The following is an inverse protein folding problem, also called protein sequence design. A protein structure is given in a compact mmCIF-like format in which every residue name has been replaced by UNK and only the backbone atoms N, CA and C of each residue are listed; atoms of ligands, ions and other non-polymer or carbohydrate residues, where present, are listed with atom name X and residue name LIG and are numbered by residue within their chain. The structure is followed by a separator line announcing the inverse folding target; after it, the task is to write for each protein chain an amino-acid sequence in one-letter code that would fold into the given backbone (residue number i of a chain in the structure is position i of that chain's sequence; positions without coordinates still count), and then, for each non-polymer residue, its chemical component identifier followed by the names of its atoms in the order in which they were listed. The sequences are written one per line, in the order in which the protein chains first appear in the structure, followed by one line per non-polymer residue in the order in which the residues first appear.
data_IF_009002540751
#
_entry.id   IF_009002540751
#
_cell.length_a   1.000
_cell.length_b   1.000
_cell.length_c   1.000
_cell.angle_alpha   90.00
_cell.angle_beta   90.00
_cell.angle_gamma   90.00
#
_symmetry.space_group_name_H-M   'P 1'
#
loop_
_entity.id
_entity.type
_entity.pdbx_description
1 polymer ?
#
# COMPACT_ATOMS: atom_id res chain seq x y z
N UNK A 1 73.62 14.26 7.27
CA UNK A 1 72.68 12.69 7.10
C UNK A 1 71.35 12.51 7.72
N UNK A 2 71.62 12.73 9.37
CA UNK A 2 70.21 12.88 10.31
C UNK A 2 69.59 13.79 10.01
N UNK A 3 69.82 14.77 10.20
CA UNK A 3 68.89 16.28 9.77
C UNK A 3 67.84 15.64 8.11
N UNK A 4 68.52 15.68 7.14
CA UNK A 4 67.73 15.35 5.90
C UNK A 4 67.00 14.15 6.35
N UNK A 5 66.92 13.01 6.88
CA UNK A 5 66.16 11.78 7.44
C UNK A 5 64.78 12.53 8.10
N UNK A 6 65.02 13.56 9.06
CA UNK A 6 64.32 13.99 9.90
C UNK A 6 63.34 15.02 9.26
N UNK A 7 64.11 15.63 7.96
CA UNK A 7 62.82 16.97 7.31
C UNK A 7 62.24 15.29 6.74
N UNK A 8 62.42 14.78 5.67
CA UNK A 8 61.69 13.74 5.08
C UNK A 8 60.40 13.17 5.69
N UNK A 9 60.84 12.62 6.85
CA UNK A 9 59.97 11.76 8.10
C UNK A 9 59.14 13.49 8.65
N UNK A 10 59.75 14.67 8.77
CA UNK A 10 58.28 15.45 8.65
C UNK A 10 57.15 15.90 7.77
N UNK A 11 58.00 15.93 6.17
CA UNK A 11 57.02 16.06 5.22
C UNK A 11 56.15 15.12 4.85
N UNK A 12 56.31 13.92 5.36
CA UNK A 12 55.61 12.74 5.53
C UNK A 12 54.43 12.82 6.11
N UNK A 13 55.03 12.95 7.49
CA UNK A 13 53.74 13.72 8.31
C UNK A 13 52.84 14.42 8.11
N UNK A 14 53.12 15.34 7.88
CA UNK A 14 52.73 16.38 7.10
C UNK A 14 51.57 15.92 5.22
N UNK A 15 51.75 15.73 4.82
CA UNK A 15 51.55 14.82 3.70
C UNK A 15 50.18 13.82 4.15
N UNK A 16 50.38 13.09 5.36
CA UNK A 16 49.90 12.18 5.77
C UNK A 16 48.23 12.79 6.32
N UNK A 17 48.60 13.84 6.95
CA UNK A 17 47.80 14.47 7.93
C UNK A 17 46.65 15.14 6.94
N UNK A 18 47.80 15.65 6.16
CA UNK A 18 46.22 16.68 4.89
C UNK A 18 45.27 15.75 4.24
N UNK A 19 45.86 14.63 3.75
CA UNK A 19 45.33 13.45 3.13
C UNK A 19 44.05 12.71 4.18
N UNK A 20 44.66 12.63 5.21
CA UNK A 20 43.48 11.96 6.31
C UNK A 20 42.21 13.18 6.36
N UNK A 21 42.78 14.41 6.57
CA UNK A 21 42.07 15.99 6.84
C UNK A 21 40.92 15.74 5.34
N UNK A 22 41.20 15.63 4.38
CA UNK A 22 40.94 15.48 2.92
C UNK A 22 40.11 14.45 2.52
N UNK A 23 40.42 13.41 3.35
CA UNK A 23 39.17 11.72 3.32
C UNK A 23 38.38 12.27 4.37
N UNK A 24 38.76 12.99 5.40
CA UNK A 24 37.43 13.27 6.26
C UNK A 24 36.23 14.42 5.58
N UNK A 25 36.67 14.81 5.06
CA UNK A 25 35.60 16.18 4.64
C UNK A 25 34.72 15.40 3.45
N UNK A 26 35.79 14.68 2.38
CA UNK A 26 35.05 13.77 1.45
C UNK A 26 33.68 12.83 2.10
N UNK A 27 33.95 12.16 3.07
CA UNK A 27 33.50 11.51 3.80
C UNK A 27 32.22 12.40 4.63
N UNK A 28 32.26 13.36 4.94
CA UNK A 28 31.26 14.29 5.68
C UNK A 28 30.26 14.61 4.54
N UNK A 29 30.66 14.92 3.26
CA UNK A 29 29.85 15.08 2.14
C UNK A 29 29.13 13.92 1.30
N UNK A 30 29.56 12.83 1.38
CA UNK A 30 29.30 11.38 1.31
C UNK A 30 27.97 10.78 2.12
N UNK A 31 28.29 11.42 3.30
CA UNK A 31 26.87 11.60 3.97
C UNK A 31 26.11 12.22 4.31
N UNK A 32 26.07 13.38 4.06
CA UNK A 32 25.56 14.75 3.42
C UNK A 32 24.33 14.11 2.66
N UNK A 33 25.19 14.04 1.29
CA UNK A 33 24.68 13.62 -0.36
C UNK A 33 23.70 12.54 -0.35
N UNK A 34 23.92 11.16 0.87
CA UNK A 34 23.37 10.17 1.23
C UNK A 34 21.83 10.11 2.11
N UNK A 35 22.07 11.12 3.42
CA UNK A 35 20.83 11.28 3.96
C UNK A 35 19.69 12.48 2.98
N UNK A 36 20.65 12.84 2.04
CA UNK A 36 19.48 13.76 1.32
C UNK A 36 18.81 12.69 0.18
N UNK A 37 19.39 11.69 -0.05
CA UNK A 37 18.77 10.59 -1.47
C UNK A 37 17.60 10.18 -0.12
N UNK A 38 17.71 9.67 0.60
CA UNK A 38 17.28 9.25 1.38
C UNK A 38 15.80 10.06 1.80
N UNK A 39 16.26 11.18 2.00
CA UNK A 39 14.92 12.39 2.43
C UNK A 39 14.30 12.35 0.93
N UNK A 40 14.64 12.56 -0.12
CA UNK A 40 14.20 12.83 -1.46
C UNK A 40 12.84 11.18 -1.78
N UNK A 41 14.02 9.91 -1.58
CA UNK A 41 13.03 8.85 -1.57
C UNK A 41 11.97 8.81 -0.88
N UNK A 42 11.84 9.24 0.03
CA UNK A 42 11.25 9.23 1.52
C UNK A 42 10.07 10.11 1.18
N UNK A 43 10.19 11.43 0.34
CA UNK A 43 8.95 12.14 0.14
C UNK A 43 8.46 11.36 -1.07
N UNK A 44 9.38 11.23 -2.21
CA UNK A 44 8.64 10.39 -3.29
C UNK A 44 7.40 9.26 -3.04
N UNK A 45 7.59 8.72 -1.96
CA UNK A 45 6.76 7.80 -1.41
C UNK A 45 5.39 8.30 -0.73
N UNK A 46 6.03 8.88 0.30
CA UNK A 46 4.49 9.57 0.94
C UNK A 46 3.87 10.34 -0.60
N UNK A 47 4.53 11.13 -0.93
CA UNK A 47 3.55 11.72 -1.92
C UNK A 47 2.65 10.33 -3.32
N UNK A 48 3.40 9.15 -3.63
CA UNK A 48 2.81 7.86 -4.06
C UNK A 48 1.74 8.08 -3.47
N UNK A 49 2.32 7.89 -2.32
CA UNK A 49 0.43 6.90 -1.41
C UNK A 49 -0.49 8.13 -1.17
N UNK A 50 -0.12 9.45 -1.21
CA UNK A 50 -1.49 10.15 -1.33
C UNK A 50 -1.88 10.48 -2.53
N UNK A 51 -1.48 10.51 -3.51
CA UNK A 51 -1.70 10.34 -4.76
C UNK A 51 -2.43 9.16 -5.05
N UNK A 52 -2.15 8.01 -4.62
CA UNK A 52 -3.08 6.67 -4.69
C UNK A 52 -4.15 6.71 -3.43
N UNK A 53 -4.09 7.49 -3.01
CA UNK A 53 -5.32 7.78 -1.78
C UNK A 53 -6.73 8.68 -2.53
N UNK A 54 -6.03 9.43 -3.23
CA UNK A 54 -6.55 11.00 -3.95
C UNK A 54 -7.63 10.21 -5.07
N UNK A 55 -6.64 9.01 -5.55
CA UNK A 55 -7.34 8.52 -6.87
C UNK A 55 -8.71 7.73 -6.70
N UNK A 56 -8.11 7.23 -5.20
CA UNK A 56 -9.08 5.99 -4.79
C UNK A 56 -10.29 6.73 -4.12
N UNK A 57 -10.51 7.69 -3.70
CA UNK A 57 -11.39 8.73 -2.97
C UNK A 57 -12.12 9.14 -4.20
N UNK A 58 -11.32 9.78 -5.39
CA UNK A 58 -12.29 10.17 -6.71
C UNK A 58 -13.01 8.91 -7.52
N UNK A 59 -12.31 8.12 -7.56
CA UNK A 59 -12.81 6.93 -8.25
C UNK A 59 -14.01 6.45 -7.41
N UNK A 60 -13.81 6.45 -6.38
CA UNK A 60 -15.10 5.91 -5.32
C UNK A 60 -16.54 7.21 -5.57
N UNK A 61 -16.29 8.22 -6.08
CA UNK A 61 -17.06 9.41 -6.01
C UNK A 61 -17.78 9.48 -7.68
N UNK A 62 -16.86 8.98 -8.55
CA UNK A 62 -16.94 9.00 -9.60
C UNK A 62 -18.28 7.37 -10.12
N UNK A 63 -18.00 6.55 -9.35
CA UNK A 63 -18.58 5.39 -9.33
C UNK A 63 -19.75 5.41 -8.75
N UNK A 64 -19.77 6.19 -7.73
CA UNK A 64 -21.63 6.35 -7.02
C UNK A 64 -22.14 7.20 -8.18
N UNK A 65 -21.49 8.35 -8.43
CA UNK A 65 -21.96 8.75 -9.72
C UNK A 65 -22.72 8.13 -10.89
N UNK A 66 -22.04 7.66 -11.47
CA UNK A 66 -22.62 6.75 -12.37
C UNK A 66 -23.81 5.56 -12.14
N UNK A 67 -23.92 5.42 -10.43
CA UNK A 67 -25.05 4.19 -10.61
C UNK A 67 -24.78 3.19 -10.80
N UNK A 68 -22.93 2.84 -11.37
CA UNK A 68 -22.96 1.34 -11.48
C UNK A 68 -21.40 0.83 -10.88
N UNK A 69 -21.51 1.12 -9.68
CA UNK A 69 -20.50 0.63 -8.90
C UNK A 69 -20.42 -1.14 -8.84
N UNK A 70 -19.80 -1.32 -10.10
CA UNK A 70 -19.51 -2.58 -11.00
C UNK A 70 -18.11 -3.31 -10.36
N UNK A 71 -17.40 -4.38 -9.92
CA UNK A 71 -16.37 -5.02 -9.71
C UNK A 71 -16.36 -5.48 -10.60
N UNK A 72 -14.75 -5.04 -11.17
CA UNK A 72 -13.96 -5.54 -12.45
C UNK A 72 -13.35 -6.57 -12.18
N UNK A 73 -12.90 -7.62 -12.93
CA UNK A 73 -11.45 -8.55 -12.84
C UNK A 73 -10.36 -7.36 -12.39
N UNK A 74 -9.88 -6.44 -13.04
CA UNK A 74 -8.53 -5.96 -13.32
C UNK A 74 -9.05 -5.02 -11.90
N UNK A 75 -9.56 -4.54 -11.12
CA UNK A 75 -10.24 -4.07 -9.56
C UNK A 75 -8.86 -4.75 -8.73
N UNK A 76 -8.05 -3.99 -8.15
CA UNK A 76 -6.81 -4.45 -7.13
C UNK A 76 -8.04 -4.93 -5.57
N UNK A 77 -7.54 -6.04 -5.41
CA UNK A 77 -8.47 -6.92 -4.10
C UNK A 77 -8.56 -5.81 -2.70
N UNK A 78 -7.51 -5.03 -2.45
CA UNK A 78 -7.02 -3.71 -1.73
C UNK A 78 -8.38 -2.39 -2.27
N UNK A 79 -8.48 -2.14 -4.07
CA UNK A 79 -9.17 -1.56 -3.79
C UNK A 79 -10.92 -1.85 -3.83
N UNK A 80 -11.51 -3.13 -3.55
CA UNK A 80 -12.22 -3.78 -3.63
C UNK A 80 -12.71 -4.12 -1.90
N UNK A 81 -12.17 -3.47 -1.26
CA UNK A 81 -12.15 -3.58 0.33
C UNK A 81 -12.54 -2.62 0.70
N UNK A 82 -11.81 -1.13 -0.20
CA UNK A 82 -12.51 -0.08 0.17
C UNK A 82 -14.18 0.25 -0.06
N UNK A 83 -14.53 -0.95 -1.61
CA UNK A 83 -15.74 -0.11 -2.03
C UNK A 83 -16.35 -0.55 -0.70
N UNK A 84 -16.63 -1.71 -0.03
CA UNK A 84 -18.19 -2.14 0.93
C UNK A 84 -17.59 -2.98 1.79
N UNK A 85 -17.47 -2.34 3.56
CA UNK A 85 -17.25 -3.36 4.21
C UNK A 85 -17.35 -4.65 4.32
N UNK A 86 -18.13 -5.72 3.80
CA UNK A 86 -18.72 -6.82 3.69
C UNK A 86 -17.60 -7.86 2.84
N UNK A 87 -16.98 -6.61 1.70
CA UNK A 87 -16.38 -7.44 0.21
C UNK A 87 -15.63 -8.11 1.21
N UNK A 88 -14.18 -8.00 2.43
CA UNK A 88 -13.57 -8.60 3.04
C UNK A 88 -14.20 -9.73 2.95
N UNK A 89 -15.42 -10.00 3.86
CA UNK A 89 -16.06 -11.44 4.15
C UNK A 89 -16.38 -12.10 2.85
N UNK A 90 -16.76 -11.62 1.55
CA UNK A 90 -17.06 -12.52 0.62
C UNK A 90 -15.82 -12.62 0.16
N UNK A 91 -14.68 -12.07 -0.03
CA UNK A 91 -13.40 -12.68 -0.40
C UNK A 91 -13.09 -14.15 0.17
N UNK A 92 -13.13 -13.53 1.80
CA UNK A 92 -12.67 -15.06 2.50
C UNK A 92 -13.64 -15.97 2.44
N UNK A 93 -14.48 -16.08 2.38
CA UNK A 93 -15.57 -16.92 1.46
C UNK A 93 -14.99 -17.76 0.25
N UNK A 94 -14.32 -17.36 -0.58
CA UNK A 94 -13.52 -17.88 -1.58
C UNK A 94 -11.98 -18.04 -1.49
N UNK A 95 -11.52 -17.79 -0.16
CA UNK A 95 -10.03 -17.92 0.25
C UNK A 95 -9.12 -16.88 -0.29
N UNK A 96 -9.70 -15.69 -0.62
CA UNK A 96 -9.11 -14.81 -1.06
C UNK A 96 -8.93 -13.46 -0.34
N UNK A 97 -8.60 -14.03 0.96
CA UNK A 97 -8.15 -12.89 1.62
C UNK A 97 -8.60 -13.42 3.49
N UNK A 98 -8.56 -12.53 4.45
CA UNK A 98 -9.43 -12.87 5.68
C UNK A 98 -9.32 -13.87 6.62
N UNK A 99 -7.81 -14.63 6.17
CA UNK A 99 -7.06 -15.97 7.30
C UNK A 99 -6.01 -15.98 7.14
N UNK A 100 -5.15 -15.79 8.23
CA UNK A 100 -3.69 -15.83 8.80
C UNK A 100 -2.83 -16.50 8.02
N UNK A 101 -3.52 -17.45 7.07
CA UNK A 101 -2.68 -18.11 5.96
C UNK A 101 -3.10 -18.10 4.49
N UNK A 102 -3.87 -17.30 4.47
CA UNK A 102 -4.24 -16.78 3.09
C UNK A 102 -3.28 -15.55 2.88
N UNK A 103 -2.14 -15.50 1.91
CA UNK A 103 -1.56 -14.67 1.49
C UNK A 103 -2.01 -14.04 0.09
N UNK A 104 -2.59 -13.44 0.34
CA UNK A 104 -3.42 -12.33 -1.05
C UNK A 104 -2.65 -10.88 -0.70
N UNK A 105 -2.04 -10.60 -1.74
CA UNK A 105 -1.66 -8.57 -1.39
C UNK A 105 -3.01 -7.82 -1.64
N UNK A 106 -3.00 -7.43 -1.40
CA UNK A 106 -4.28 -5.80 -1.51
C UNK A 106 -3.21 -5.19 -3.05
N UNK A 107 -1.88 -5.73 -3.43
CA UNK A 107 -2.10 -4.81 -5.04
C UNK A 107 -2.37 -5.77 -6.05
N UNK A 108 -2.37 -6.84 -5.65
CA UNK A 108 -2.88 -7.95 -6.98
C UNK A 108 -4.00 -7.28 -7.20
N UNK A 109 -4.46 -8.20 -8.69
CA UNK A 109 -5.83 -8.09 -9.16
C UNK A 109 -6.27 -8.91 -8.95
N UNK A 110 -8.14 -8.84 -9.02
CA UNK A 110 -8.86 -9.91 -8.81
C UNK A 110 -8.93 -10.82 -9.06
N UNK A 111 -8.49 -11.07 -10.73
CA UNK A 111 -8.16 -11.63 -11.55
C UNK A 111 -6.98 -12.40 -11.64
N UNK A 112 -6.03 -11.87 -11.21
CA UNK A 112 -4.76 -12.39 -10.61
C UNK A 112 -4.62 -13.37 -9.05
N UNK A 113 -5.59 -12.90 -8.08
CA UNK A 113 -5.49 -13.82 -6.80
C UNK A 113 -6.70 -14.94 -6.82
N UNK A 114 -7.48 -14.83 -7.97
CA UNK A 114 -8.33 -16.29 -8.20
C UNK A 114 -7.30 -17.07 -8.78
N UNK A 115 -6.74 -16.84 -9.64
CA UNK A 115 -5.66 -17.44 -10.60
C UNK A 115 -4.62 -18.46 -9.68
N UNK A 116 -4.02 -17.34 -8.45
CA UNK A 116 -2.82 -18.23 -7.90
C UNK A 116 -3.38 -19.01 -6.97
N UNK A 117 -5.18 -18.60 -6.47
CA UNK A 117 -5.53 -19.34 -5.53
C UNK A 117 -6.44 -20.52 -5.86
N UNK A 118 -6.20 -21.11 -7.42
CA UNK A 118 -7.22 -22.08 -7.91
C UNK A 118 -8.66 -21.64 -8.03
N UNK A 119 -9.11 -20.40 -7.93
CA UNK A 119 -10.76 -20.12 -7.81
C UNK A 119 -11.01 -19.61 -9.15
N UNK A 120 -12.02 -19.94 -9.70
CA UNK A 120 -13.10 -19.44 -10.75
C UNK A 120 -13.55 -17.74 -10.45
N UNK A 121 -13.88 -17.34 -11.47
CA UNK A 121 -13.50 -15.27 -10.98
C UNK A 121 -15.09 -14.98 -11.42
N UNK A 122 -15.90 -15.47 -12.34
CA UNK A 122 -16.88 -15.59 -12.32
C UNK A 122 -17.98 -15.60 -10.89
N UNK A 123 -17.87 -16.47 -10.11
CA UNK A 123 -18.33 -16.82 -9.26
C UNK A 123 -18.05 -15.42 -7.81
N UNK A 124 -16.68 -15.39 -8.22
CA UNK A 124 -16.10 -14.20 -7.76
C UNK A 124 -16.68 -12.86 -7.63
N UNK A 125 -16.94 -12.71 -8.95
CA UNK A 125 -17.09 -10.95 -9.28
C UNK A 125 -18.60 -11.30 -9.26
N UNK A 126 -19.32 -12.26 -9.67
CA UNK A 126 -21.01 -12.34 -9.00
C UNK A 126 -21.37 -11.86 -7.34
N UNK A 127 -20.36 -12.50 -6.78
CA UNK A 127 -21.08 -12.36 -5.19
C UNK A 127 -20.95 -10.85 -4.83
N UNK A 128 -19.57 -10.36 -5.20
CA UNK A 128 -19.23 -9.37 -5.29
C UNK A 128 -20.09 -8.07 -5.34
N UNK A 129 -20.60 -8.12 -7.19
CA UNK A 129 -21.73 -7.37 -7.55
C UNK A 129 -22.61 -7.12 -7.04
N UNK A 130 -23.43 -8.69 -6.39
CA UNK A 130 -24.39 -9.05 -5.99
C UNK A 130 -24.21 -8.06 -4.73
N UNK A 131 -23.74 -7.80 -3.75
CA UNK A 131 -22.82 -7.30 -2.88
C UNK A 131 -23.17 -5.90 -2.94
N UNK A 132 -22.31 -5.09 -3.64
CA UNK A 132 -22.63 -3.50 -4.29
C UNK A 132 -23.84 -3.67 -5.11
N UNK A 133 -24.63 -3.90 -5.76
CA UNK A 133 -25.75 -3.50 -5.85
C UNK A 133 -27.11 -3.64 -4.70
N UNK A 134 -26.57 -4.77 -3.78
CA UNK A 134 -27.52 -4.74 -2.75
C UNK A 134 -27.75 -3.53 -2.12
N UNK A 135 -26.47 -2.66 -1.66
CA UNK A 135 -26.42 -1.71 -0.86
C UNK A 135 -27.48 -0.70 -1.32
N UNK A 136 -27.02 -0.55 -2.78
CA UNK A 136 -27.63 0.78 -3.96
C UNK A 136 -29.06 0.23 -3.85
N UNK A 137 -29.69 -0.85 -3.31
CA UNK A 137 -31.07 -0.69 -3.24
C UNK A 137 -31.59 -0.90 -1.93
N UNK A 138 -31.20 -0.80 -1.00
CA UNK A 138 -31.14 -0.58 0.42
C UNK A 138 -31.69 0.63 0.93
N UNK A 139 -31.27 1.46 0.22
CA UNK A 139 -31.63 2.62 0.72
C UNK A 139 -33.44 3.24 0.41
N UNK A 140 -34.08 2.21 -0.09
CA UNK A 140 -35.62 2.26 -0.62
C UNK A 140 -36.28 0.95 -0.93
N UNK A 141 -36.38 0.57 0.47
CA UNK A 141 -37.34 -0.30 0.60
C UNK A 141 -37.54 -1.03 2.02
N UNK A 142 -38.22 -0.46 2.81
CA UNK A 142 -39.40 -0.84 4.16
C UNK A 142 -38.42 -0.95 5.60
N UNK A 143 -38.83 -0.06 6.79
CA UNK A 143 -38.43 -0.40 8.09
C UNK A 143 -38.96 -2.22 8.49
N UNK A 144 -37.98 -2.60 8.47
CA UNK A 144 -37.82 -3.88 9.16
C UNK A 144 -39.43 -3.98 10.39
N UNK A 145 -40.23 -4.51 10.33
CA UNK A 145 -41.04 -4.32 11.59
C UNK A 145 -41.00 -5.47 12.26
N UNK A 146 -40.27 -5.59 13.25
CA UNK A 146 -39.77 -6.99 14.22
C UNK A 146 -41.40 -7.38 15.39
N UNK A 147 -41.30 -8.34 15.67
CA UNK A 147 -42.84 -8.65 15.89
C UNK A 147 -42.52 -8.84 17.36
N UNK A 148 -43.91 -8.36 18.28
CA UNK A 148 -43.71 -7.94 19.42
C UNK A 148 -43.83 -9.62 20.12
N UNK A 149 -42.71 -9.91 20.78
CA UNK A 149 -43.08 -11.12 21.74
C UNK A 149 -42.53 -10.51 23.01
N UNK A 150 -43.67 -10.92 24.24
CA UNK A 150 -44.27 -10.35 25.35
C UNK A 150 -43.29 -11.78 26.17
N UNK A 151 -42.56 -11.44 26.66
CA UNK A 151 -42.13 -12.62 27.79
C UNK A 151 -43.10 -12.53 29.05
N UNK A 152 -44.09 -13.50 29.36
CA UNK A 152 -44.41 -14.03 30.39
C UNK A 152 -43.59 -14.50 31.42
N UNK A 153 -43.50 -13.95 32.52
CA UNK A 153 -42.70 -13.99 33.78
C UNK A 153 -43.19 -15.37 34.36
#
# INVERSE_FOLDING_TARGET
MVYIALLISVIGLGMAWMCHKKNAALRDKLSETNSRIYNLRRENIDVQENVEKEIMALKFEILKLQGDLKVNPEMKIGEIMTIHPQAQQVLAGFHLGGCSSCSVDDRQSLAEAAAVNGRELEPILAALNTLVAGENGQQAAEPVKVPNIQLHF
#
